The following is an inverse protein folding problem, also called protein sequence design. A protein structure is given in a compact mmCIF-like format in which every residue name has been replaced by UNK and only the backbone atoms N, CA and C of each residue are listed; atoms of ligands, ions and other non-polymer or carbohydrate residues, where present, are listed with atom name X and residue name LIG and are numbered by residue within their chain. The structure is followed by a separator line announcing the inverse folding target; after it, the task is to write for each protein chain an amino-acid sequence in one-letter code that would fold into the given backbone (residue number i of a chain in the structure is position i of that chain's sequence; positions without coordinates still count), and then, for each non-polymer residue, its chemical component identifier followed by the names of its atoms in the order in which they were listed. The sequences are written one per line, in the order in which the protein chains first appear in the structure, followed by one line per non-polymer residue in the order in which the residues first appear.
data_IF_913152454787
#
_entry.id   IF_913152454787
#
_cell.length_a   1.000
_cell.length_b   1.000
_cell.length_c   1.000
_cell.angle_alpha   90.00
_cell.angle_beta   90.00
_cell.angle_gamma   90.00
#
_symmetry.space_group_name_H-M   'P 1'
#
loop_
_entity.id
_entity.type
_entity.pdbx_description
1 polymer ?
#
# COMPACT_ATOMS: atom_id res chain seq x y z
N UNK A 1 -7.27 -5.20 -10.03
CA UNK A 1 -5.65 -5.42 -9.22
C UNK A 1 -5.33 -6.14 -9.95
N UNK A 2 -4.18 -6.20 -9.64
CA UNK A 2 -3.21 -7.16 -10.40
C UNK A 2 -3.36 -8.77 -10.22
N UNK A 3 -3.05 -10.30 -10.82
CA UNK A 3 -3.86 -11.42 -10.94
C UNK A 3 -2.11 -12.09 -9.87
N UNK A 4 -1.59 -11.05 -9.28
CA UNK A 4 -0.56 -12.01 -8.24
C UNK A 4 -1.04 -12.10 -7.10
N UNK A 5 -0.67 -13.66 -6.92
CA UNK A 5 -1.17 -14.24 -5.54
C UNK A 5 0.13 -14.20 -4.57
N UNK A 6 1.41 -14.16 -5.04
CA UNK A 6 2.80 -13.66 -4.76
C UNK A 6 3.19 -12.55 -4.28
N UNK A 7 4.81 -13.07 -4.03
CA UNK A 7 5.70 -11.96 -3.45
C UNK A 7 5.88 -11.17 -5.14
N UNK A 8 6.09 -11.86 -5.91
CA UNK A 8 7.15 -11.68 -7.36
C UNK A 8 6.11 -11.98 -8.05
N UNK A 9 6.64 -10.65 -9.28
CA UNK A 9 5.90 -11.11 -10.34
C UNK A 9 5.73 -12.69 -10.99
N UNK A 10 5.00 -13.05 -11.47
CA UNK A 10 4.59 -14.75 -11.50
C UNK A 10 5.75 -15.27 -12.62
N UNK A 11 6.71 -15.95 -12.01
CA UNK A 11 7.93 -16.46 -12.23
C UNK A 11 7.56 -17.02 -13.89
N UNK A 12 6.64 -18.00 -13.93
CA UNK A 12 6.63 -18.77 -15.37
C UNK A 12 5.57 -17.55 -16.61
N UNK A 13 5.27 -16.50 -16.40
CA UNK A 13 4.69 -16.27 -17.16
C UNK A 13 4.84 -14.70 -16.38
N UNK A 14 6.18 -13.90 -16.50
CA UNK A 14 5.77 -12.59 -15.98
C UNK A 14 5.61 -11.33 -16.67
N UNK A 15 5.13 -10.59 -16.19
CA UNK A 15 3.84 -9.26 -15.80
C UNK A 15 4.82 -8.90 -16.83
N UNK A 16 4.27 -8.00 -17.77
CA UNK A 16 5.17 -6.50 -19.05
C UNK A 16 5.52 -5.57 -17.71
N UNK A 17 5.08 -5.53 -16.67
CA UNK A 17 5.42 -4.17 -15.43
C UNK A 17 6.47 -4.20 -15.52
N UNK A 18 7.41 -2.98 -15.38
CA UNK A 18 8.79 -2.54 -15.44
C UNK A 18 8.96 -1.83 -14.24
N UNK A 19 10.05 -1.68 -14.19
CA UNK A 19 10.31 -0.50 -13.24
C UNK A 19 10.28 0.81 -13.50
N UNK A 20 10.15 2.06 -13.50
CA UNK A 20 9.35 3.08 -14.29
C UNK A 20 11.00 3.67 -14.09
N UNK A 21 11.67 3.55 -13.40
CA UNK A 21 13.22 4.27 -13.37
C UNK A 21 14.39 3.82 -13.56
N UNK A 22 13.73 2.34 -14.40
CA UNK A 22 15.23 1.10 -14.90
C UNK A 22 14.24 0.24 -15.43
N UNK A 23 13.82 0.16 -16.60
CA UNK A 23 13.55 -0.87 -17.49
C UNK A 23 14.11 -2.78 -17.31
N UNK A 24 15.05 -2.58 -16.70
CA UNK A 24 15.95 -3.87 -16.79
C UNK A 24 15.52 -4.18 -15.45
N UNK A 25 14.77 -3.47 -14.60
CA UNK A 25 14.78 -3.36 -13.02
C UNK A 25 13.27 -3.98 -12.36
N UNK A 26 13.17 -4.62 -11.53
CA UNK A 26 11.51 -5.22 -11.23
C UNK A 26 11.26 -4.25 -10.40
N UNK A 27 10.03 -4.10 -10.37
CA UNK A 27 9.23 -2.98 -9.98
C UNK A 27 8.64 -3.44 -8.59
N UNK A 28 9.33 -4.88 -7.59
CA UNK A 28 8.74 -5.03 -6.74
C UNK A 28 7.28 -6.13 -7.06
N UNK A 29 6.62 -6.06 -5.85
CA UNK A 29 5.80 -7.13 -5.53
C UNK A 29 4.90 -7.37 -4.48
N UNK A 30 3.79 -7.81 -4.39
CA UNK A 30 3.22 -8.23 -5.16
C UNK A 30 2.32 -6.77 -5.91
N UNK A 31 2.12 -6.02 -5.01
CA UNK A 31 1.12 -4.52 -5.82
C UNK A 31 2.08 -3.72 -6.53
N UNK A 32 2.73 -4.75 -7.96
CA UNK A 32 3.50 -4.00 -8.93
C UNK A 32 2.92 -2.93 -9.47
N UNK A 33 2.05 -3.11 -10.07
CA UNK A 33 0.96 -2.53 -10.89
C UNK A 33 0.89 -1.11 -10.71
N UNK A 34 0.53 -1.15 -8.94
CA UNK A 34 -0.09 -0.01 -8.24
C UNK A 34 0.98 0.63 -7.89
N UNK A 35 2.07 0.61 -7.45
CA UNK A 35 3.38 1.28 -7.62
C UNK A 35 3.75 2.21 -8.47
N UNK A 36 3.84 0.88 -9.60
CA UNK A 36 4.66 2.12 -10.70
C UNK A 36 3.94 2.52 -11.76
N UNK A 37 2.86 2.35 -11.29
CA UNK A 37 1.49 3.50 -12.48
C UNK A 37 1.55 4.80 -11.28
N UNK A 38 1.70 4.98 -10.02
CA UNK A 38 1.78 6.23 -9.68
C UNK A 38 3.60 6.54 -9.84
N UNK A 39 4.86 5.97 -9.44
CA UNK A 39 5.74 6.26 -10.21
C UNK A 39 5.82 6.49 -11.34
N UNK A 40 5.02 6.26 -11.98
CA UNK A 40 5.55 6.57 -13.92
C UNK A 40 4.02 8.17 -14.18
N UNK A 41 3.52 8.67 -12.73
CA UNK A 41 2.51 9.79 -12.93
C UNK A 41 1.53 8.75 -14.20
N UNK A 42 1.14 8.00 -13.81
CA UNK A 42 -0.22 7.21 -14.49
C UNK A 42 -1.60 7.51 -13.96
N UNK A 43 -1.36 7.62 -12.50
CA UNK A 43 -2.19 7.60 -11.71
C UNK A 43 -1.80 8.41 -10.36
N UNK A 44 -2.33 9.78 -9.68
CA UNK A 44 -1.66 10.44 -8.73
C UNK A 44 -2.11 9.39 -7.58
N UNK A 45 -2.59 8.55 -7.26
CA UNK A 45 -2.59 7.50 -5.75
C UNK A 45 -3.68 6.25 -6.50
N UNK A 46 -2.80 5.58 -5.50
CA UNK A 46 -3.37 3.64 -5.94
C UNK A 46 -3.64 3.19 -4.63
N UNK A 47 -4.48 1.54 -5.13
CA UNK A 47 -4.54 1.18 -3.59
C UNK A 47 -3.46 -0.13 -4.23
N UNK A 48 -3.52 -1.41 -3.06
CA UNK A 48 -2.74 -2.50 -2.63
C UNK A 48 -3.37 -2.93 -1.67
N UNK A 49 -2.29 -4.65 -1.93
CA UNK A 49 -2.65 -4.86 -0.79
C UNK A 49 -1.57 -5.81 0.08
N UNK A 50 -1.19 -6.17 1.18
CA UNK A 50 -0.17 -6.68 1.61
C UNK A 50 0.02 -8.08 2.91
N UNK A 51 -0.02 -9.00 2.38
CA UNK A 51 0.10 -9.80 3.71
C UNK A 51 2.00 -10.36 4.44
N UNK A 52 2.74 -10.24 3.62
CA UNK A 52 4.02 -9.69 4.00
C UNK A 52 4.78 -8.29 3.56
N UNK A 53 4.86 -8.12 2.30
CA UNK A 53 5.85 -7.01 1.96
C UNK A 53 5.29 -6.25 0.90
N UNK A 54 4.00 -6.42 0.35
CA UNK A 54 3.19 -6.37 -1.26
C UNK A 54 2.89 -5.08 -1.38
N UNK A 55 2.89 -4.17 -0.18
CA UNK A 55 3.09 -2.49 -0.32
C UNK A 55 4.29 -2.13 -0.25
N UNK A 56 4.84 -2.34 0.93
CA UNK A 56 6.04 -1.43 1.23
C UNK A 56 7.47 -1.75 0.30
N UNK A 57 7.35 -3.41 -0.34
CA UNK A 57 8.26 -3.82 -1.14
C UNK A 57 8.54 -2.64 -2.54
N UNK A 58 7.20 -3.18 -3.35
CA UNK A 58 6.99 -1.82 -4.66
C UNK A 58 7.37 -0.86 -4.44
N UNK A 59 6.53 -0.15 -3.38
CA UNK A 59 6.89 1.13 -2.77
C UNK A 59 8.44 1.76 -2.89
N UNK A 60 9.49 1.00 -2.33
CA UNK A 60 10.63 1.53 -2.16
C UNK A 60 11.28 1.13 -3.72
N UNK A 61 10.97 0.10 -4.37
CA UNK A 61 11.68 -0.07 -5.50
C UNK A 61 10.90 0.85 -6.51
N UNK A 62 10.12 1.19 -6.48
CA UNK A 62 9.45 1.85 -7.24
C UNK A 62 9.69 4.04 -7.28
N UNK A 63 10.17 3.89 -5.58
CA UNK A 63 10.15 5.27 -5.11
C UNK A 63 9.18 6.20 -5.11
N UNK A 64 8.14 5.63 -4.57
CA UNK A 64 6.88 6.31 -4.32
C UNK A 64 6.37 5.84 -2.61
N UNK A 65 5.72 6.83 -1.67
CA UNK A 65 5.46 6.62 -0.81
C UNK A 65 4.28 5.46 -0.67
N UNK A 66 4.84 4.10 0.07
CA UNK A 66 3.95 3.22 0.13
C UNK A 66 3.26 3.23 2.42
N UNK A 67 1.63 2.94 2.04
CA UNK A 67 1.00 2.88 3.59
C UNK A 67 0.80 1.55 3.44
N UNK A 68 1.23 1.11 4.70
CA UNK A 68 0.18 -0.33 5.51
C UNK A 68 -0.44 0.25 6.56
N UNK A 69 -1.40 0.35 6.89
CA UNK A 69 -2.02 0.99 8.32
C UNK A 69 -2.15 -0.68 8.73
N UNK A 70 -2.46 -0.64 10.06
CA UNK A 70 -2.88 -1.43 10.85
C UNK A 70 -4.03 -2.55 10.49
N UNK A 71 -4.11 -4.04 10.42
CA UNK A 71 -4.84 -4.56 10.70
C UNK A 71 -6.43 -4.35 10.88
N UNK A 72 -7.41 -4.55 9.82
CA UNK A 72 -8.51 -4.07 10.06
C UNK A 72 -8.94 -2.35 10.21
N UNK A 73 -8.04 -1.63 9.68
CA UNK A 73 -8.25 -0.46 9.36
C UNK A 73 -9.66 0.03 7.81
N UNK A 74 -8.35 -0.50 7.06
CA UNK A 74 -9.17 -0.76 5.52
C UNK A 74 -9.66 -2.02 5.43
N UNK A 75 -11.06 -2.22 4.85
CA UNK A 75 -12.24 -2.57 4.13
C UNK A 75 -10.92 -3.57 3.49
N UNK A 76 -11.29 -5.21 3.53
CA UNK A 76 -10.93 -6.00 1.95
C UNK A 76 -12.10 -6.70 1.55
N UNK A 77 -13.26 -5.94 1.41
CA UNK A 77 -14.17 -6.32 1.09
C UNK A 77 -14.14 -6.00 -0.45
N UNK A 78 -14.64 -7.16 -1.22
CA UNK A 78 -13.92 -7.22 -2.63
C UNK A 78 -12.84 -7.25 -3.23
N UNK A 79 -11.68 -7.80 -2.44
CA UNK A 79 -10.47 -7.76 -2.74
C UNK A 79 -9.72 -9.59 -2.49
N UNK A 80 -9.10 -10.47 -3.08
CA UNK A 80 -8.92 -11.73 -2.99
C UNK A 80 -7.97 -11.62 -1.61
N UNK A 81 -8.34 -12.43 -0.62
CA UNK A 81 -7.28 -12.70 0.31
C UNK A 81 -6.48 -13.85 0.34
N UNK A 82 -5.29 -13.90 0.09
CA UNK A 82 -4.24 -14.58 0.65
C UNK A 82 -4.56 -15.29 1.78
N UNK A 83 -4.49 -14.72 3.07
CA UNK A 83 -4.36 -14.50 4.05
C UNK A 83 -5.30 -13.93 5.49
N UNK A 84 -6.29 -14.72 5.86
CA UNK A 84 -7.12 -13.73 6.51
C UNK A 84 -6.60 -12.93 7.52
N UNK A 85 -5.90 -13.13 8.36
CA UNK A 85 -5.14 -12.87 9.77
C UNK A 85 -3.97 -11.49 9.13
N UNK A 86 -3.38 -11.89 7.73
CA UNK A 86 -2.31 -10.95 7.84
C UNK A 86 -2.60 -10.20 6.39
N UNK A 87 -3.55 -10.24 6.02
CA UNK A 87 -4.06 -8.95 4.61
C UNK A 87 -4.28 -7.78 4.99
N UNK A 88 -3.68 -7.02 4.71
CA UNK A 88 -3.79 -5.50 4.73
C UNK A 88 -3.83 -4.86 3.51
N UNK A 89 -4.99 -3.99 3.34
CA UNK A 89 -5.16 -3.03 1.71
C UNK A 89 -4.03 -1.69 2.60
N UNK A 90 -3.42 -1.21 1.50
CA UNK A 90 -2.62 -0.28 1.69
C UNK A 90 -2.68 1.08 0.52
N UNK A 91 -2.15 1.87 0.48
CA UNK A 91 -1.92 3.10 -0.49
C UNK A 91 -0.79 3.19 -1.12
N UNK A 92 -0.93 4.13 -2.06
CA UNK A 92 0.33 4.84 -2.58
C UNK A 92 0.38 5.84 -3.23
N UNK A 93 1.19 6.54 -3.07
CA UNK A 93 1.26 8.44 -3.52
C UNK A 93 2.79 8.95 -4.00
N UNK A 94 2.85 9.65 -4.19
CA UNK A 94 4.28 10.41 -4.28
C UNK A 94 4.38 11.08 -3.01
N UNK A 95 3.40 11.75 -2.33
CA UNK A 95 3.42 12.48 -1.20
C UNK A 95 3.20 12.15 0.17
N UNK A 96 3.49 11.84 0.94
CA UNK A 96 3.07 11.62 2.63
C UNK A 96 1.71 12.03 2.57
N UNK A 97 1.49 13.26 2.21
CA UNK A 97 0.49 13.98 1.95
C UNK A 97 -0.91 13.53 1.45
N UNK A 98 -0.21 12.74 0.15
CA UNK A 98 -1.30 12.30 -0.57
C UNK A 98 -1.67 10.82 -0.05
N UNK A 99 -0.63 10.13 0.38
CA UNK A 99 -0.95 8.76 0.87
C UNK A 99 -1.74 8.86 2.50
N UNK A 100 -1.94 10.00 3.26
CA UNK A 100 -2.41 10.15 4.28
C UNK A 100 -4.08 10.51 3.73
N UNK A 101 -4.08 11.32 2.55
CA UNK A 101 -5.28 11.75 2.05
C UNK A 101 -6.15 11.01 2.05
N UNK A 102 -5.72 9.67 1.06
CA UNK A 102 -6.24 8.36 0.63
C UNK A 102 -6.42 7.55 1.82
N UNK A 103 -5.75 7.18 2.38
CA UNK A 103 -5.83 6.19 3.45
C UNK A 103 -7.33 7.08 4.84
N UNK A 104 -7.03 8.26 5.10
CA UNK A 104 -8.02 8.93 5.76
C UNK A 104 -9.49 8.68 5.34
N UNK A 105 -9.85 8.60 4.19
CA UNK A 105 -11.07 8.47 2.58
C UNK A 105 -11.26 6.54 2.68
N UNK A 106 -10.15 5.99 2.89
CA UNK A 106 -10.31 4.50 2.93
C UNK A 106 -10.91 3.56 4.81
N UNK A 107 -10.08 4.28 5.95
CA UNK A 107 -10.30 4.19 6.87
C UNK A 107 -11.68 4.38 7.39
N UNK A 108 -12.64 3.18 8.03
CA UNK A 108 -13.70 3.18 8.20
C UNK A 108 -14.24 1.78 8.46
N UNK A 109 -15.25 1.51 9.50
CA UNK A 109 -15.92 0.26 9.51
C UNK A 109 -16.78 -0.30 8.41
N UNK A 110 -16.71 -1.58 7.82
CA UNK A 110 -17.20 -1.99 6.78
C UNK A 110 -18.13 -2.91 7.82
N UNK A 111 -19.42 -3.26 7.44
CA UNK A 111 -20.26 -4.94 7.94
C UNK A 111 -20.20 -5.52 6.85
N UNK A 112 -18.99 -5.58 5.50
CA UNK A 112 -18.92 -6.55 4.73
C UNK A 112 -17.73 -6.99 5.11
N UNK A 113 -16.87 -6.72 5.63
CA UNK A 113 -15.73 -7.56 6.09
C UNK A 113 -15.78 -7.08 8.10
N UNK A 114 -15.92 -8.13 8.89
CA UNK A 114 -15.78 -7.86 9.95
C UNK A 114 -14.70 -8.12 10.83
N UNK A 115 -13.31 -8.26 9.70
CA UNK A 115 -12.18 -7.46 10.74
C UNK A 115 -11.78 -6.69 10.84
N UNK A 116 -12.97 -5.16 10.00
CA UNK A 116 -13.11 -3.47 10.22
C UNK A 116 -13.11 -3.61 11.91
N UNK A 117 -12.47 -2.09 12.14
CA UNK A 117 -12.39 -1.50 13.61
C UNK A 117 -13.00 -0.54 13.43
N UNK A 118 -13.54 0.15 14.34
CA UNK A 118 -13.76 1.63 14.55
C UNK A 118 -12.45 2.05 14.95
N UNK A 119 -12.35 3.18 14.44
CA UNK A 119 -10.90 3.89 14.26
C UNK A 119 -11.62 5.63 13.45
N UNK A 120 -10.97 6.76 14.82
CA UNK A 120 -11.06 7.86 14.09
C UNK A 120 -10.04 8.70 13.43
N UNK A 121 -10.85 8.37 12.01
CA UNK A 121 -9.74 8.74 10.79
C UNK A 121 -8.70 10.24 10.81
N UNK A 122 -9.06 11.09 11.92
CA UNK A 122 -8.55 12.09 12.58
C UNK A 122 -7.23 11.86 12.49
N UNK A 123 -7.41 11.21 13.54
CA UNK A 123 -5.86 11.03 14.35
C UNK A 123 -4.78 10.53 13.50
N UNK A 124 -5.11 9.98 12.42
CA UNK A 124 -3.78 9.61 10.99
C UNK A 124 -3.10 10.89 11.14
N UNK A 125 -3.77 11.93 11.03
CA UNK A 125 -2.93 13.45 10.85
C UNK A 125 -1.84 13.55 12.28
N UNK A 126 -2.31 13.38 13.37
CA UNK A 126 -1.72 13.65 14.68
C UNK A 126 -0.57 12.18 15.08
N UNK A 127 -0.19 11.48 14.07
CA UNK A 127 1.00 10.61 14.25
C UNK A 127 1.78 11.57 13.25
N UNK A 128 1.41 12.21 12.16
CA UNK A 128 2.76 12.88 11.78
C UNK A 128 3.08 13.97 12.87
N UNK A 129 2.51 14.24 13.67
CA UNK A 129 3.25 15.64 14.55
C UNK A 129 3.76 15.03 15.77
N UNK A 130 4.41 13.58 15.92
CA UNK A 130 4.76 13.41 17.15
C UNK A 130 6.14 13.34 16.69
N UNK A 131 6.78 13.88 17.44
CA UNK A 131 8.44 14.00 17.38
C UNK A 131 9.23 12.03 16.93
N UNK A 132 9.63 11.92 16.32
CA UNK A 132 10.50 10.90 16.16
C UNK A 132 11.39 10.49 17.94
N UNK A 133 10.99 9.46 18.35
CA UNK A 133 12.19 9.73 19.84
C UNK A 133 13.91 10.16 19.29
N UNK A 134 14.01 10.09 17.72
CA UNK A 134 15.17 10.43 17.14
C UNK A 134 15.28 11.71 17.01
N UNK A 135 14.28 12.61 17.26
CA UNK A 135 14.37 14.26 16.95
C UNK A 135 14.30 15.00 18.37
N UNK A 136 14.21 13.90 19.44
CA UNK A 136 14.61 14.05 20.90
C UNK A 136 15.95 14.41 20.65
N UNK A 137 16.67 13.83 20.76
CA UNK A 137 17.88 14.10 20.80
C UNK A 137 19.15 15.21 19.83
N UNK A 138 18.56 15.84 20.02
CA UNK A 138 18.96 17.25 19.72
C UNK A 138 18.90 19.00 20.35
#
# INVERSE_FOLDING_TARGET
MGKTVTCELAYIHPSKTKNPHDYSRTPGGSSSGSAAAVAAHMAPLSVGSQTGGSVIRPASYCGVVGYKPSYGLISRNGVLKVSDKLDTMGVFGKTVKDVALLAKSLIRKDLHDPSTVYFAAEKICLLYTSPSPRDLDL
#
